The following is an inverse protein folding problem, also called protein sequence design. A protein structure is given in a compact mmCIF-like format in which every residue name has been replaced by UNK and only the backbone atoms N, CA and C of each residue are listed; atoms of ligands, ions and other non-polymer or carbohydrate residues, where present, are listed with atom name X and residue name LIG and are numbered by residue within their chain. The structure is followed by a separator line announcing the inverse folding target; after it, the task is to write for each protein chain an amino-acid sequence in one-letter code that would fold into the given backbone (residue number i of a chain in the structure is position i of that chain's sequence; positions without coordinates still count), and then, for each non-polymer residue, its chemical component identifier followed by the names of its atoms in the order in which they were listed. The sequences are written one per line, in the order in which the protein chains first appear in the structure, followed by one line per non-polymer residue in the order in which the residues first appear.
data_IF_601540620027
#
_entry.id   IF_601540620027
#
_cell.length_a   1.000
_cell.length_b   1.000
_cell.length_c   1.000
_cell.angle_alpha   90.00
_cell.angle_beta   90.00
_cell.angle_gamma   90.00
#
_symmetry.space_group_name_H-M   'P 1'
#
loop_
_entity.id
_entity.type
_entity.pdbx_description
1 polymer ?
#
# COMPACT_ATOMS: atom_id res chain seq x y z
N UNK A 1 18.74 2.49 -12.53
CA UNK A 1 17.88 3.54 -12.68
C UNK A 1 17.26 3.56 -11.12
N UNK A 2 16.83 4.92 -10.63
CA UNK A 2 16.37 4.66 -9.33
C UNK A 2 14.19 4.00 -10.33
N UNK A 3 14.16 3.41 -9.28
CA UNK A 3 12.63 3.51 -9.00
C UNK A 3 11.61 4.75 -8.60
N UNK A 4 11.02 4.99 -9.27
CA UNK A 4 10.01 5.85 -9.72
C UNK A 4 8.44 5.28 -8.53
N UNK A 5 8.92 6.12 -7.41
CA UNK A 5 7.32 5.67 -6.53
C UNK A 5 6.62 6.63 -5.99
N UNK A 6 5.36 6.36 -6.66
CA UNK A 6 4.27 7.65 -6.53
C UNK A 6 3.10 7.26 -5.09
N UNK A 7 3.17 8.30 -4.58
CA UNK A 7 2.20 7.73 -3.28
C UNK A 7 0.66 9.04 -3.41
N UNK A 8 0.01 8.05 -2.89
CA UNK A 8 -1.53 8.92 -2.30
C UNK A 8 -2.01 8.60 -1.01
N UNK A 9 -2.23 9.97 -0.60
CA UNK A 9 -2.77 9.79 0.63
C UNK A 9 -4.50 10.06 0.78
N UNK A 10 -5.25 9.39 1.33
CA UNK A 10 -6.68 9.88 1.49
C UNK A 10 -7.23 10.00 3.16
N UNK A 11 -6.80 10.91 3.47
CA UNK A 11 -7.24 11.25 4.72
C UNK A 11 -8.48 10.88 5.19
N UNK A 12 -9.27 10.28 6.17
CA UNK A 12 -10.62 10.10 6.38
C UNK A 12 -10.95 10.97 7.66
N UNK A 13 -10.12 11.07 8.78
CA UNK A 13 -10.35 12.82 9.72
C UNK A 13 -8.77 12.16 10.61
N UNK A 14 -8.48 13.83 10.86
CA UNK A 14 -7.44 14.02 11.90
C UNK A 14 -8.34 14.35 13.17
N UNK A 15 -7.68 13.90 14.39
CA UNK A 15 -8.09 14.19 15.82
C UNK A 15 -7.05 14.43 16.61
N UNK A 16 -7.15 15.77 17.37
CA UNK A 16 -6.80 15.73 18.76
C UNK A 16 -6.89 14.81 19.36
N UNK A 17 -5.51 14.43 19.68
CA UNK A 17 -5.43 13.51 21.34
C UNK A 17 -4.83 14.36 22.13
N UNK A 18 -4.22 15.27 22.63
CA UNK A 18 -3.66 15.70 23.62
C UNK A 18 -2.93 17.01 23.07
N UNK A 19 -3.74 18.25 23.29
CA UNK A 19 -3.07 19.84 22.35
C UNK A 19 -2.01 19.95 23.77
N UNK A 20 -1.24 19.60 24.66
CA UNK A 20 -0.07 19.88 25.15
C UNK A 20 0.99 19.03 24.65
N UNK A 21 0.47 17.78 24.13
CA UNK A 21 1.65 16.93 23.87
C UNK A 21 2.10 17.32 21.67
N UNK A 22 1.03 17.75 21.16
CA UNK A 22 0.97 17.88 19.96
C UNK A 22 0.83 16.75 18.84
N UNK A 23 -0.16 16.06 19.66
CA UNK A 23 -0.31 14.83 18.97
C UNK A 23 -1.41 14.27 18.75
N UNK A 24 -1.37 14.09 17.29
CA UNK A 24 -2.97 13.66 16.28
C UNK A 24 -3.44 12.83 16.17
N UNK A 25 -4.23 11.90 16.02
CA UNK A 25 -4.57 10.43 15.39
C UNK A 25 -5.12 10.94 14.07
N UNK A 26 -4.70 10.00 13.38
CA UNK A 26 -5.04 10.23 11.64
C UNK A 26 -5.51 8.64 11.21
N UNK A 27 -6.74 8.79 10.35
CA UNK A 27 -7.13 7.61 10.02
C UNK A 27 -6.90 7.83 8.67
N UNK A 28 -6.54 6.98 7.37
CA UNK A 28 -6.12 7.50 6.30
C UNK A 28 -6.20 6.07 5.25
N UNK A 29 -5.95 6.31 4.04
CA UNK A 29 -5.56 5.57 3.10
C UNK A 29 -4.55 6.14 2.86
N UNK A 30 -4.02 4.75 2.82
CA UNK A 30 -2.25 4.91 2.26
C UNK A 30 -2.17 4.18 0.70
N UNK A 31 -1.86 4.46 -0.15
CA UNK A 31 -1.31 4.04 -1.56
C UNK A 31 -0.24 4.08 -1.64
N UNK A 32 0.46 3.05 -2.59
CA UNK A 32 1.48 3.08 -3.31
C UNK A 32 1.36 2.33 -4.69
N UNK A 33 2.31 3.22 -5.78
CA UNK A 33 2.81 2.79 -7.10
C UNK A 33 3.85 2.92 -7.69
N UNK A 34 4.08 1.76 -7.87
CA UNK A 34 5.07 1.49 -8.60
C UNK A 34 5.70 0.25 -10.06
N UNK A 35 6.63 1.11 -11.04
CA UNK A 35 6.62 -0.04 -11.79
C UNK A 35 7.81 -1.12 -11.85
N UNK A 36 7.32 -2.18 -11.90
CA UNK A 36 8.88 -3.70 -11.53
C UNK A 36 8.61 -4.80 -12.97
N UNK A 37 9.53 -4.22 -13.90
CA UNK A 37 9.43 -5.04 -15.45
C UNK A 37 10.08 -6.47 -15.12
N UNK A 38 10.32 -6.52 -13.83
CA UNK A 38 10.47 -8.46 -13.45
C UNK A 38 9.22 -8.88 -13.54
N UNK A 39 7.82 -8.22 -13.19
CA UNK A 39 6.88 -8.82 -12.84
C UNK A 39 5.79 -8.54 -14.43
N UNK A 40 5.88 -7.91 -15.43
CA UNK A 40 5.45 -8.34 -16.62
C UNK A 40 5.17 -9.86 -17.04
N UNK A 41 4.01 -9.74 -16.79
CA UNK A 41 3.03 -11.32 -17.80
C UNK A 41 2.07 -10.84 -18.97
N UNK A 42 1.81 -11.61 -19.64
CA UNK A 42 1.66 -11.58 -21.27
C UNK A 42 0.28 -13.11 -20.91
N UNK A 43 -0.97 -12.84 -21.49
CA UNK A 43 -2.29 -14.30 -21.35
C UNK A 43 -1.40 -15.54 -20.73
N UNK A 44 -1.75 -15.97 -19.74
CA UNK A 44 -1.32 -17.75 -19.11
C UNK A 44 -2.93 -17.92 -20.06
N UNK A 45 -2.55 -18.70 -21.12
CA UNK A 45 -3.65 -19.56 -21.56
C UNK A 45 -4.86 -18.28 -22.20
N UNK A 46 -6.00 -18.89 -22.48
CA UNK A 46 -6.97 -18.55 -23.43
C UNK A 46 -7.73 -17.06 -23.08
N UNK A 47 -7.34 -17.05 -21.51
CA UNK A 47 -8.04 -15.62 -20.92
C UNK A 47 -7.06 -14.56 -21.01
N UNK A 48 -7.33 -13.17 -20.92
CA UNK A 48 -6.56 -12.14 -20.98
C UNK A 48 -6.56 -11.42 -19.66
N UNK A 49 -5.50 -12.29 -18.69
CA UNK A 49 -5.40 -11.85 -16.89
C UNK A 49 -4.59 -10.46 -17.68
N UNK A 50 -4.99 -9.27 -17.22
CA UNK A 50 -4.58 -7.92 -16.95
C UNK A 50 -4.50 -7.81 -15.63
N UNK A 51 -4.67 -8.12 -14.71
CA UNK A 51 -4.38 -8.03 -13.47
C UNK A 51 -4.58 -9.05 -12.53
N UNK A 52 -3.13 -9.39 -11.68
CA UNK A 52 -3.15 -10.33 -10.89
C UNK A 52 -3.77 -9.40 -9.09
N UNK A 53 -4.45 -10.13 -8.52
CA UNK A 53 -4.85 -9.26 -7.51
C UNK A 53 -4.68 -10.34 -6.00
N UNK A 54 -4.26 -10.19 -5.43
CA UNK A 54 -4.47 -10.48 -3.64
C UNK A 54 -3.85 -9.67 -2.90
N UNK A 55 -4.00 -10.52 -1.57
CA UNK A 55 -3.79 -9.57 -0.12
C UNK A 55 -2.27 -9.82 0.34
N UNK A 56 -2.32 -9.90 1.74
CA UNK A 56 -0.93 -9.93 2.58
C UNK A 56 -0.08 -10.57 1.78
N UNK A 57 -0.44 -12.09 1.36
CA UNK A 57 0.53 -13.38 0.60
C UNK A 57 1.09 -12.77 -0.30
N UNK A 58 0.28 -11.97 -1.53
CA UNK A 58 1.11 -11.52 -2.69
C UNK A 58 2.04 -10.48 -2.37
N UNK A 59 1.74 -9.68 -1.46
CA UNK A 59 2.45 -8.35 -0.89
C UNK A 59 3.87 -8.88 -0.35
N UNK A 60 3.37 -9.81 0.33
CA UNK A 60 5.13 -10.78 0.74
C UNK A 60 6.22 -11.28 0.13
N UNK A 61 5.33 -11.59 -1.16
CA UNK A 61 5.96 -12.69 -2.57
C UNK A 61 6.89 -11.42 -3.00
N UNK A 62 6.66 -10.09 -3.13
CA UNK A 62 7.31 -9.17 -3.50
C UNK A 62 8.24 -7.95 -3.74
N UNK A 63 8.88 -7.40 -3.93
CA UNK A 63 9.64 -6.45 -3.76
C UNK A 63 8.93 -5.44 -3.57
N UNK A 64 9.01 -4.93 -2.32
CA UNK A 64 7.84 -3.40 -1.77
C UNK A 64 8.86 -2.32 -1.29
N UNK A 65 8.83 -1.36 -2.02
CA UNK A 65 9.76 0.20 -0.89
C UNK A 65 8.85 0.11 0.04
N UNK A 66 10.17 0.47 1.02
CA UNK A 66 10.30 0.56 2.41
C UNK A 66 9.54 2.20 2.70
N UNK A 67 8.30 2.20 3.10
CA UNK A 67 7.94 3.63 3.32
C UNK A 67 7.63 3.60 4.77
N UNK A 68 7.98 4.43 5.45
CA UNK A 68 7.23 5.26 6.80
C UNK A 68 7.52 6.51 6.97
N UNK A 69 6.81 6.51 8.24
CA UNK A 69 6.02 8.29 9.28
C UNK A 69 7.39 8.20 9.94
N UNK A 70 8.52 9.40 9.35
CA UNK A 70 9.72 10.01 10.96
C UNK A 70 9.23 10.79 12.04
N UNK A 71 7.73 10.95 11.87
CA UNK A 71 7.12 11.99 12.87
C UNK A 71 6.09 10.89 14.32
N UNK A 72 5.64 9.38 13.61
CA UNK A 72 4.76 8.29 14.00
C UNK A 72 5.33 8.14 15.49
N UNK A 73 4.59 8.33 16.36
CA UNK A 73 4.56 8.34 17.83
C UNK A 73 4.86 6.22 18.38
N UNK A 74 3.56 6.27 18.15
CA UNK A 74 2.64 4.97 17.81
C UNK A 74 1.35 4.95 16.54
N UNK A 75 1.42 3.25 16.86
CA UNK A 75 0.46 2.83 15.37
C UNK A 75 -0.05 1.84 15.95
N UNK A 76 -1.78 2.06 15.77
CA UNK A 76 -2.53 0.74 16.47
C UNK A 76 -3.64 0.93 15.12
N UNK A 77 -3.55 -0.67 14.86
CA UNK A 77 -4.54 -0.94 13.62
C UNK A 77 -5.65 -0.72 14.52
N UNK A 78 -6.74 0.08 13.94
CA UNK A 78 -8.07 -0.12 13.98
C UNK A 78 -8.80 -1.25 13.55
N UNK A 79 -8.95 -2.33 14.40
CA UNK A 79 -9.86 -3.33 14.20
C UNK A 79 -9.12 -4.82 13.51
N UNK A 80 -9.09 -5.54 14.18
CA UNK A 80 -9.61 -6.92 13.89
C UNK A 80 -8.27 -7.32 13.13
N UNK A 81 -6.66 -7.93 13.53
CA UNK A 81 -6.56 -9.48 12.86
C UNK A 81 -5.79 -9.75 11.56
N UNK A 82 -6.26 -8.73 10.62
CA UNK A 82 -5.54 -8.59 8.92
C UNK A 82 -5.33 -7.19 8.71
N UNK A 83 -4.13 -6.95 8.16
CA UNK A 83 -3.98 -5.81 7.48
C UNK A 83 -4.46 -6.00 6.32
N UNK A 84 -5.59 -5.01 6.22
CA UNK A 84 -6.60 -4.82 5.27
C UNK A 84 -5.69 -4.31 3.74
N UNK A 85 -4.89 -5.06 3.42
CA UNK A 85 -4.21 -4.83 2.32
C UNK A 85 -4.40 -5.02 0.81
N UNK A 86 -4.52 -4.50 0.25
CA UNK A 86 -4.89 -5.28 -1.25
C UNK A 86 -3.96 -4.97 -2.18
N UNK A 87 -3.10 -5.97 -2.65
CA UNK A 87 -2.13 -6.04 -3.42
C UNK A 87 -2.66 -5.99 -5.00
N UNK A 88 -2.19 -5.20 -6.16
CA UNK A 88 -2.59 -5.36 -7.42
C UNK A 88 -1.22 -5.21 -8.38
N UNK A 89 -1.44 -6.49 -9.45
CA UNK A 89 0.14 -6.15 -10.18
C UNK A 89 -0.45 -6.11 -11.51
N UNK A 90 -0.36 -5.47 -12.01
CA UNK A 90 -0.75 -5.03 -13.99
C UNK A 90 0.18 -5.83 -14.41
N UNK A 91 -0.49 -6.77 -15.65
CA UNK A 91 0.04 -7.24 -17.14
C UNK A 91 1.55 -6.40 -17.56
N UNK A 92 1.57 -5.00 -17.01
CA UNK A 92 2.28 -3.69 -17.72
C UNK A 92 3.64 -3.93 -16.37
N UNK A 93 3.76 -4.36 -15.90
CA UNK A 93 4.41 -4.50 -14.41
C UNK A 93 4.20 -3.36 -13.14
N UNK A 94 3.13 -2.90 -13.54
CA UNK A 94 1.98 -2.17 -12.47
C UNK A 94 1.97 -2.17 -11.39
N UNK A 95 2.93 -2.02 -10.23
CA UNK A 95 2.42 -2.49 -8.99
C UNK A 95 1.16 -1.42 -8.04
N UNK A 96 0.56 -1.62 -7.28
CA UNK A 96 -0.67 -1.24 -6.80
C UNK A 96 -0.33 -1.58 -4.74
N UNK A 97 -0.38 -0.93 -4.15
CA UNK A 97 -0.89 -1.71 -2.92
C UNK A 97 -0.82 -0.67 -2.02
N UNK A 98 -2.47 -0.96 -1.54
CA UNK A 98 -3.44 -0.10 -1.04
C UNK A 98 -3.36 -0.46 0.84
N UNK A 99 -3.47 0.16 2.31
CA UNK A 99 -3.11 -0.04 3.12
C UNK A 99 -4.15 0.61 3.66
N UNK A 100 -4.70 0.73 4.34
CA UNK A 100 -5.63 1.08 5.23
C UNK A 100 -4.89 1.56 6.82
N UNK A 101 -4.70 2.43 7.04
CA UNK A 101 -3.79 3.09 8.40
C UNK A 101 -4.73 4.08 9.39
#
# INVERSE_FOLDING_TARGET
MPVDVYVRSYIFYIQNLDTHNLQYTLQMRFQIRYNDQRLVFNNVGSVSTEVILGEEELKQSLWIPHVFFVNEKSSGTLGTQKQDVITAVHSDGTVIILINK
#
